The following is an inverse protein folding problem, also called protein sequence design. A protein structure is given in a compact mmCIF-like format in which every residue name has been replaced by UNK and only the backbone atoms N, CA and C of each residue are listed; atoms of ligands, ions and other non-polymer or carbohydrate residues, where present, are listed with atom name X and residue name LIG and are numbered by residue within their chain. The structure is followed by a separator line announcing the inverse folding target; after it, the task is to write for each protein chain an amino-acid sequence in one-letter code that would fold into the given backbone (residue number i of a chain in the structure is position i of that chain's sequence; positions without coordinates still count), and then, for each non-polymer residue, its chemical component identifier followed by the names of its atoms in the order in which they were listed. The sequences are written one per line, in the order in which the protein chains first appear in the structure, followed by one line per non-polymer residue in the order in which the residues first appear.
data_IF_584876724462
#
_entry.id   IF_584876724462
#
_cell.length_a   1.000
_cell.length_b   1.000
_cell.length_c   1.000
_cell.angle_alpha   90.00
_cell.angle_beta   90.00
_cell.angle_gamma   90.00
#
_symmetry.space_group_name_H-M   'P 1'
#
loop_
_entity.id
_entity.type
_entity.pdbx_description
1 polymer ?
#
# COMPACT_ATOMS: atom_id res chain seq x y z
N UNK A 1 -3.23 -1.36 -39.40
CA UNK A 1 -3.17 -2.78 -38.29
C UNK A 1 -3.50 -3.01 -37.11
N UNK A 2 -4.54 -4.03 -37.16
CA UNK A 2 -5.09 -4.01 -35.73
C UNK A 2 -4.10 -4.11 -34.51
N UNK A 3 -4.21 -3.20 -33.48
CA UNK A 3 -3.35 -3.45 -32.39
C UNK A 3 -3.97 -4.38 -31.66
N UNK A 4 -3.31 -5.37 -31.87
CA UNK A 4 -2.45 -6.52 -30.83
C UNK A 4 -2.16 -6.02 -29.26
N UNK A 5 -2.85 -5.34 -28.83
CA UNK A 5 -2.65 -5.48 -27.29
C UNK A 5 -2.89 -6.06 -26.52
N UNK A 6 -2.09 -7.64 -26.29
CA UNK A 6 -1.85 -8.55 -25.29
C UNK A 6 -2.17 -8.07 -23.59
N UNK A 7 -2.13 -6.69 -23.59
CA UNK A 7 -2.70 -6.01 -22.02
C UNK A 7 -4.33 -5.89 -21.70
N UNK A 8 -4.91 -5.74 -23.13
CA UNK A 8 -6.39 -5.80 -23.04
C UNK A 8 -7.20 -6.88 -22.70
N UNK A 9 -6.40 -8.10 -22.65
CA UNK A 9 -7.01 -9.29 -22.35
C UNK A 9 -6.69 -10.32 -21.17
N UNK A 10 -6.75 -9.32 -19.86
CA UNK A 10 -6.60 -9.70 -18.88
C UNK A 10 -4.84 -10.92 -18.45
N UNK A 11 -3.82 -10.68 -19.35
CA UNK A 11 -2.51 -11.37 -18.71
C UNK A 11 -2.19 -10.26 -17.31
N UNK A 12 -2.09 -11.20 -16.52
CA UNK A 12 -1.39 -10.39 -15.57
C UNK A 12 0.58 -10.66 -15.50
N UNK A 13 0.89 -9.69 -16.37
CA UNK A 13 2.70 -9.87 -16.46
C UNK A 13 3.60 -10.06 -14.96
N UNK A 14 2.73 -9.20 -13.87
CA UNK A 14 3.75 -9.69 -12.73
C UNK A 14 3.01 -10.52 -11.40
N UNK A 15 3.76 -12.26 -11.27
CA UNK A 15 3.36 -12.51 -10.53
C UNK A 15 4.34 -12.46 -8.94
N UNK A 16 3.69 -12.41 -7.47
CA UNK A 16 4.70 -12.53 -6.82
C UNK A 16 3.94 -12.25 -5.72
N UNK A 17 4.84 -13.09 -4.44
CA UNK A 17 4.30 -13.26 -3.09
C UNK A 17 4.10 -12.14 -2.53
N UNK A 18 4.88 -10.97 -3.11
CA UNK A 18 4.59 -9.73 -1.90
C UNK A 18 4.07 -8.78 -2.95
N UNK A 19 3.21 -7.77 -2.81
CA UNK A 19 2.84 -6.54 -3.46
C UNK A 19 3.23 -4.85 -2.50
N UNK A 20 4.02 -4.17 -2.65
CA UNK A 20 3.80 -2.53 -2.57
C UNK A 20 2.80 -2.21 -2.72
N UNK A 21 2.15 -1.41 -1.47
CA UNK A 21 0.90 -0.67 -1.79
C UNK A 21 1.26 0.67 -1.43
N UNK A 22 0.94 1.63 -2.30
CA UNK A 22 1.82 2.93 -2.14
C UNK A 22 -0.07 4.00 -1.82
N UNK A 23 0.00 4.14 -0.51
CA UNK A 23 -1.63 4.53 0.06
C UNK A 23 -1.68 6.19 0.22
N UNK A 24 -2.36 6.73 -0.15
CA UNK A 24 -3.10 8.48 -0.66
C UNK A 24 -2.02 8.81 -0.97
N UNK A 25 -0.74 8.42 -1.73
CA UNK A 25 0.95 8.97 -2.17
C UNK A 25 0.04 9.89 -3.41
N UNK A 26 -1.08 9.81 -3.88
CA UNK A 26 -1.23 11.10 -4.97
C UNK A 26 -2.39 12.15 -4.27
N UNK A 27 -1.63 13.07 -3.49
CA UNK A 27 -2.38 13.94 -2.72
C UNK A 27 -2.10 15.13 -2.89
N UNK A 28 -2.92 16.03 -2.74
CA UNK A 28 -2.96 17.83 -2.65
C UNK A 28 -2.54 18.64 -1.66
N UNK A 29 -2.79 17.93 -0.49
CA UNK A 29 -2.53 18.41 1.13
C UNK A 29 -3.19 19.93 0.72
N UNK A 30 -4.46 19.99 -0.06
CA UNK A 30 -5.25 21.11 0.36
C UNK A 30 -6.12 21.23 1.30
N UNK A 31 -5.77 20.61 2.62
CA UNK A 31 -6.83 20.44 3.81
C UNK A 31 -6.00 20.94 5.14
N UNK A 32 -6.94 21.11 6.24
CA UNK A 32 -6.32 21.73 7.67
C UNK A 32 -5.56 20.90 8.02
N UNK A 33 -3.97 22.10 8.10
CA UNK A 33 -2.94 21.09 8.42
C UNK A 33 -1.38 20.69 7.14
N UNK A 34 -2.02 20.45 6.23
CA UNK A 34 -1.92 19.84 4.93
C UNK A 34 -0.24 20.22 4.53
N UNK A 35 0.15 21.66 4.50
CA UNK A 35 1.59 22.36 5.00
C UNK A 35 2.08 21.55 5.59
N UNK A 36 1.95 21.53 7.32
CA UNK A 36 3.20 20.79 8.18
C UNK A 36 2.90 19.44 7.73
N UNK A 37 1.93 18.57 6.92
CA UNK A 37 2.17 17.10 6.64
C UNK A 37 3.34 16.91 5.82
N UNK A 38 2.85 17.79 4.71
CA UNK A 38 3.64 18.23 3.66
C UNK A 38 5.08 18.19 3.72
N UNK A 39 5.48 18.93 4.67
CA UNK A 39 6.59 19.04 5.42
C UNK A 39 7.55 18.08 5.52
N UNK A 40 6.79 17.27 6.55
CA UNK A 40 7.38 16.22 7.04
C UNK A 40 7.17 14.64 5.69
N UNK A 41 6.34 14.99 4.40
CA UNK A 41 6.09 14.16 4.14
C UNK A 41 7.15 13.81 2.77
N UNK A 42 7.43 15.02 2.30
CA UNK A 42 8.39 15.41 1.49
C UNK A 42 9.54 14.47 1.46
N UNK A 43 10.89 14.50 2.89
CA UNK A 43 11.86 13.09 2.79
C UNK A 43 11.20 11.79 2.76
N UNK A 44 9.79 11.56 3.28
CA UNK A 44 9.66 10.43 3.14
C UNK A 44 9.23 9.86 1.76
N UNK A 45 8.70 10.92 0.62
CA UNK A 45 8.11 10.70 -0.44
C UNK A 45 9.79 10.56 -1.26
N UNK A 46 10.98 10.91 -0.92
CA UNK A 46 12.27 10.16 -1.47
C UNK A 46 12.42 8.61 -1.05
N UNK A 47 12.17 7.92 0.03
CA UNK A 47 12.06 6.48 0.47
C UNK A 47 10.73 5.96 -0.15
N UNK A 48 9.65 6.75 -0.28
CA UNK A 48 8.69 5.82 -1.25
C UNK A 48 9.26 5.80 -2.70
N UNK A 49 9.86 6.92 -3.48
CA UNK A 49 10.43 6.26 -4.51
C UNK A 49 11.23 5.60 -4.65
N UNK A 50 12.00 5.59 -4.04
CA UNK A 50 13.67 4.34 -4.01
C UNK A 50 12.51 3.03 -3.38
N UNK A 51 12.07 2.92 -2.15
CA UNK A 51 11.62 1.40 -2.12
C UNK A 51 10.26 1.22 -3.53
N UNK A 52 9.85 1.96 -4.59
CA UNK A 52 9.08 1.98 -5.75
C UNK A 52 10.08 1.19 -6.66
N UNK A 53 11.36 2.19 -6.62
CA UNK A 53 12.19 1.86 -7.75
C UNK A 53 12.92 -0.16 -7.63
N UNK A 54 12.77 0.01 -6.41
CA UNK A 54 13.40 -1.36 -6.33
C UNK A 54 12.62 -2.36 -5.93
N UNK A 55 10.79 -2.43 -6.05
CA UNK A 55 9.81 -3.16 -6.17
C UNK A 55 9.95 -3.08 -7.58
N UNK A 56 9.93 -2.60 -8.48
CA UNK A 56 10.14 -2.46 -10.04
C UNK A 56 11.35 -3.65 -10.67
N UNK A 57 12.41 -3.25 -10.27
CA UNK A 57 13.84 -3.79 -10.22
C UNK A 57 13.18 -5.55 -9.76
N UNK A 58 13.07 -5.69 -8.65
CA UNK A 58 12.72 -7.18 -8.26
C UNK A 58 11.37 -7.62 -8.59
N UNK A 59 10.59 -7.36 -10.03
CA UNK A 59 9.27 -7.13 -10.59
C UNK A 59 8.15 -7.83 -9.72
N UNK A 60 8.06 -6.81 -8.42
CA UNK A 60 7.29 -6.55 -7.09
C UNK A 60 6.13 -5.85 -7.69
N UNK A 61 4.35 -6.05 -7.94
CA UNK A 61 3.49 -5.20 -8.20
C UNK A 61 3.75 -3.72 -7.64
N UNK A 62 3.74 -3.20 -8.08
CA UNK A 62 2.99 -1.91 -7.29
C UNK A 62 1.70 -1.65 -7.52
N UNK A 63 0.90 -1.43 -6.27
CA UNK A 63 -0.20 -1.00 -6.25
C UNK A 63 -0.73 0.56 -5.43
N UNK A 64 -1.09 1.86 -6.30
CA UNK A 64 -1.49 2.99 -5.77
C UNK A 64 -2.96 2.69 -5.09
N UNK A 65 -3.05 2.85 -3.99
CA UNK A 65 -4.01 3.08 -3.24
C UNK A 65 -4.56 4.53 -2.97
N UNK A 66 -5.46 4.59 -3.30
CA UNK A 66 -5.92 5.92 -3.40
C UNK A 66 -7.34 6.56 -3.22
N UNK A 67 -7.38 7.71 -2.11
CA UNK A 67 -8.68 7.97 -1.94
C UNK A 67 -9.24 8.69 -3.16
N UNK A 68 -10.48 8.85 -3.59
CA UNK A 68 -11.33 9.37 -4.52
C UNK A 68 -12.03 10.56 -3.97
N UNK A 69 -11.28 11.16 -3.04
CA UNK A 69 -11.63 12.88 -2.87
C UNK A 69 -13.40 12.77 -2.69
N UNK A 70 -14.20 12.16 -2.34
CA UNK A 70 -15.15 12.09 -2.40
C UNK A 70 -15.90 12.11 -3.78
N UNK A 71 -15.33 12.25 -5.01
CA UNK A 71 -16.15 12.22 -6.17
C UNK A 71 -16.16 11.34 -7.02
N UNK A 72 -17.03 10.07 -6.93
CA UNK A 72 -17.24 8.49 -7.81
C UNK A 72 -16.65 9.18 -9.06
N UNK A 73 -16.93 9.90 -9.31
CA UNK A 73 -16.45 9.88 -11.04
C UNK A 73 -14.71 10.09 -11.15
N UNK A 74 -14.06 10.02 -10.60
CA UNK A 74 -12.43 10.74 -10.69
C UNK A 74 -12.12 9.38 -11.06
N UNK A 75 -11.03 9.36 -11.91
CA UNK A 75 -9.81 8.31 -12.09
C UNK A 75 -8.51 8.87 -11.63
N UNK A 76 -8.00 7.68 -11.61
CA UNK A 76 -6.58 8.17 -10.91
C UNK A 76 -5.54 9.50 -11.96
N UNK A 77 -5.66 9.60 -13.12
CA UNK A 77 -4.99 10.14 -13.69
C UNK A 77 -5.44 11.63 -13.82
N UNK A 78 -7.05 12.00 -13.65
CA UNK A 78 -7.52 13.26 -12.91
C UNK A 78 -6.96 13.41 -11.83
N UNK A 79 -6.92 12.72 -10.91
CA UNK A 79 -6.33 13.02 -9.60
C UNK A 79 -4.64 13.41 -9.49
N UNK A 80 -4.18 12.74 -10.43
CA UNK A 80 -2.62 13.28 -10.94
C UNK A 80 -2.74 14.51 -11.61
N UNK A 81 -3.57 14.09 -12.39
CA UNK A 81 -3.31 15.64 -13.70
C UNK A 81 -3.85 16.70 -12.22
N UNK A 82 -4.49 16.77 -11.60
CA UNK A 82 -4.91 18.00 -10.45
C UNK A 82 -3.52 18.45 -9.70
N UNK A 83 -3.03 17.19 -9.13
CA UNK A 83 -1.79 17.25 -8.00
C UNK A 83 -0.67 18.17 -9.06
N UNK A 84 -0.48 17.91 -10.16
CA UNK A 84 1.03 18.69 -11.38
C UNK A 84 0.25 19.71 -11.84
N UNK A 85 -1.04 20.14 -12.10
CA UNK A 85 -1.47 21.26 -13.24
C UNK A 85 -2.33 22.13 -12.44
N UNK A 86 -2.78 22.08 -11.51
CA UNK A 86 -3.71 23.06 -10.53
C UNK A 86 -3.39 23.65 -9.80
N UNK A 87 -1.84 24.14 -9.37
CA UNK A 87 -1.03 24.79 -8.32
C UNK A 87 -1.22 24.32 -7.01
N UNK A 88 -1.45 23.48 -6.76
CA UNK A 88 -1.62 22.62 -5.46
C UNK A 88 -0.29 22.45 -4.51
N UNK A 89 -0.46 22.46 -3.23
CA UNK A 89 0.65 22.22 -2.61
C UNK A 89 1.42 20.92 -2.69
N UNK A 90 0.72 19.96 -3.14
CA UNK A 90 1.05 18.46 -3.48
C UNK A 90 1.87 17.93 -4.37
N UNK A 91 2.33 19.14 -5.40
CA UNK A 91 3.20 19.30 -6.49
C UNK A 91 4.43 18.48 -6.63
N UNK A 92 5.01 19.05 -5.40
CA UNK A 92 6.60 18.66 -4.98
C UNK A 92 6.90 17.07 -5.16
N UNK A 93 5.98 16.32 -3.93
CA UNK A 93 5.53 15.33 -3.32
C UNK A 93 4.96 14.56 -4.40
N UNK A 94 4.48 14.43 -5.18
CA UNK A 94 3.35 13.46 -6.26
C UNK A 94 4.63 13.83 -7.02
N UNK A 95 5.36 14.54 -7.59
CA UNK A 95 6.09 14.80 -8.75
C UNK A 95 7.21 13.50 -8.82
N UNK A 96 7.50 12.86 -6.59
CA UNK A 96 8.67 12.19 -6.51
C UNK A 96 8.16 10.54 -6.55
N UNK A 97 6.71 10.52 -6.46
CA UNK A 97 6.17 8.99 -6.71
C UNK A 97 4.97 8.84 -7.63
N UNK A 98 5.05 9.54 -9.20
CA UNK A 98 4.31 9.15 -10.10
C UNK A 98 4.10 8.03 -9.55
N UNK A 99 2.71 7.30 -10.48
CA UNK A 99 2.59 6.44 -11.16
C UNK A 99 3.20 6.29 -12.33
N UNK A 100 3.50 5.23 -12.75
CA UNK A 100 3.98 4.05 -14.31
C UNK A 100 2.95 4.06 -14.72
N UNK A 101 2.95 3.57 -16.14
CA UNK A 101 2.05 2.69 -17.22
C UNK A 101 1.38 1.88 -16.75
N UNK A 102 2.39 0.96 -16.21
CA UNK A 102 2.04 -0.76 -15.56
C UNK A 102 1.71 -0.92 -14.13
N UNK A 103 1.56 0.48 -13.54
CA UNK A 103 1.39 0.72 -12.30
C UNK A 103 0.07 0.15 -12.18
N UNK A 104 -0.58 -0.90 -11.06
CA UNK A 104 -2.12 -1.08 -10.48
C UNK A 104 -2.33 0.32 -10.06
N UNK A 105 -3.79 0.09 -9.86
CA UNK A 105 -4.36 1.26 -9.23
C UNK A 105 -6.01 0.95 -8.71
N UNK A 106 -6.01 1.64 -7.34
CA UNK A 106 -7.46 0.91 -6.42
C UNK A 106 -7.55 2.64 -6.15
N UNK A 107 -9.15 3.28 -6.13
CA UNK A 107 -9.63 4.41 -6.04
C UNK A 107 -10.62 3.65 -4.86
N UNK A 108 -10.49 3.98 -3.31
CA UNK A 108 -10.77 3.84 -1.85
C UNK A 108 -11.92 5.07 -1.74
N UNK A 109 -12.91 4.59 -0.81
CA UNK A 109 -13.87 5.71 -0.60
C UNK A 109 -14.01 5.97 0.64
N UNK A 110 -13.15 5.44 2.02
CA UNK A 110 -13.10 5.23 3.09
C UNK A 110 -11.15 4.78 3.77
N UNK A 111 -10.79 5.04 4.59
CA UNK A 111 -9.67 5.30 4.92
C UNK A 111 -9.02 3.54 4.57
N UNK A 112 -9.32 2.71 4.74
CA UNK A 112 -8.72 1.07 4.54
C UNK A 112 -9.09 1.15 2.89
N UNK A 113 -8.18 0.43 2.25
CA UNK A 113 -7.98 0.15 1.29
C UNK A 113 -8.67 -1.07 0.38
N UNK A 114 -9.10 -2.11 1.72
CA UNK A 114 -9.44 -3.18 1.28
C UNK A 114 -11.19 -2.54 1.38
N UNK A 115 -11.77 -1.40 1.54
CA UNK A 115 -12.84 -1.22 2.14
C UNK A 115 -13.84 -1.02 1.13
N UNK A 116 -14.99 -1.80 0.65
CA UNK A 116 -15.61 -1.56 -0.91
C UNK A 116 -15.10 -1.28 -1.72
N UNK A 117 -13.46 -1.73 -2.29
CA UNK A 117 -12.59 -1.46 -3.16
C UNK A 117 -12.54 -3.01 -4.02
N UNK A 118 -11.74 -2.98 -5.19
CA UNK A 118 -11.28 -4.09 -5.67
C UNK A 118 -10.01 -4.61 -5.36
N UNK A 119 -9.55 -4.38 -4.14
CA UNK A 119 -7.79 -4.33 -3.78
C UNK A 119 -7.76 -5.91 -3.37
N UNK A 120 -8.96 -6.58 -2.61
CA UNK A 120 -8.61 -7.83 -2.46
C UNK A 120 -8.37 -8.77 -3.43
N UNK A 121 -9.03 -8.51 -4.79
CA UNK A 121 -9.59 -9.01 -6.19
C UNK A 121 -7.93 -8.78 -7.06
N UNK A 122 -7.30 -7.88 -6.69
CA UNK A 122 -5.85 -7.41 -7.43
C UNK A 122 -4.77 -8.31 -6.67
N UNK A 123 -5.03 -8.09 -5.63
CA UNK A 123 -3.85 -8.95 -4.77
C UNK A 123 -3.91 -10.68 -4.92
N UNK A 124 -5.25 -10.89 -4.84
CA UNK A 124 -5.25 -12.77 -5.16
C UNK A 124 -4.72 -12.76 -6.38
N UNK A 125 -5.17 -11.90 -7.50
CA UNK A 125 -4.97 -12.07 -9.30
C UNK A 125 -3.07 -11.77 -9.17
N UNK A 126 -2.44 -11.14 -8.77
CA UNK A 126 -1.11 -11.25 -8.63
C UNK A 126 -0.22 -12.22 -7.91
N UNK A 127 -1.20 -13.02 -6.92
CA UNK A 127 -0.90 -13.93 -6.03
C UNK A 127 -0.32 -13.31 -4.90
N UNK A 128 -0.08 -12.34 -4.31
CA UNK A 128 0.63 -11.76 -2.92
C UNK A 128 -0.04 -12.15 -1.71
N UNK A 129 0.89 -12.47 -1.37
CA UNK A 129 0.83 -13.27 0.43
C UNK A 129 1.12 -12.03 1.40
N UNK A 130 1.79 -11.39 0.76
CA UNK A 130 2.74 -10.44 1.93
C UNK A 130 2.48 -9.18 1.06
N UNK A 131 2.73 -8.04 2.00
CA UNK A 131 2.59 -6.45 1.61
C UNK A 131 3.29 -5.52 2.34
N UNK A 132 3.83 -4.54 1.00
CA UNK A 132 4.66 -3.68 2.01
C UNK A 132 3.90 -2.50 1.79
N UNK A 133 3.53 -1.69 2.79
CA UNK A 133 2.48 -0.72 3.08
C UNK A 133 3.22 0.86 3.24
N UNK A 134 3.12 1.43 2.32
CA UNK A 134 3.78 3.13 2.62
C UNK A 134 3.02 4.36 2.11
N UNK A 135 3.11 4.88 2.83
CA UNK A 135 1.86 6.00 2.26
C UNK A 135 1.85 7.07 3.44
N UNK A 136 0.44 7.67 3.74
CA UNK A 136 0.04 8.83 4.11
C UNK A 136 -1.62 8.05 4.16
N UNK A 137 -2.16 8.61 5.83
CA UNK A 137 -1.44 8.97 6.95
C UNK A 137 -1.15 7.56 7.78
N UNK A 138 0.16 7.39 8.05
CA UNK A 138 0.21 6.06 9.49
C UNK A 138 -0.63 6.16 9.98
N UNK A 139 -0.90 7.05 10.94
CA UNK A 139 -2.37 6.61 12.44
C UNK A 139 -3.32 6.36 11.61
N UNK A 140 -3.93 6.60 10.14
CA UNK A 140 -4.99 6.79 9.56
C UNK A 140 -5.00 5.54 8.22
N UNK A 141 -5.08 6.20 7.39
CA UNK A 141 -5.34 5.01 5.76
C UNK A 141 -4.50 4.00 6.14
N UNK A 142 -2.98 3.93 6.43
CA UNK A 142 -2.50 3.38 6.16
C UNK A 142 -2.39 1.98 7.31
N UNK A 143 -2.77 2.61 9.20
CA UNK A 143 -3.16 1.75 9.83
C UNK A 143 -4.24 0.90 9.56
N UNK A 144 -5.51 1.74 9.54
CA UNK A 144 -7.12 1.01 8.47
C UNK A 144 -6.80 -0.03 7.93
N UNK A 145 -5.81 0.00 6.65
CA UNK A 145 -5.30 -0.80 5.68
C UNK A 145 -4.39 -2.10 5.98
N UNK A 146 -3.43 -1.56 7.04
CA UNK A 146 -2.66 -2.81 7.67
C UNK A 146 -3.58 -3.45 8.62
N UNK A 147 -4.49 -2.67 9.43
CA UNK A 147 -5.48 -4.37 10.29
C UNK A 147 -6.19 -5.14 9.26
N UNK A 148 -7.02 -4.17 8.37
CA UNK A 148 -7.87 -5.04 6.95
C UNK A 148 -7.04 -6.21 6.53
N UNK A 149 -5.70 -6.30 6.32
CA UNK A 149 -4.82 -6.59 5.82
C UNK A 149 -4.47 -8.01 6.77
N UNK A 150 -3.96 -7.67 7.93
CA UNK A 150 -3.90 -8.46 9.19
C UNK A 150 -4.75 -9.45 9.72
N UNK A 151 -6.70 -9.25 9.12
CA UNK A 151 -7.29 -9.90 9.18
C UNK A 151 -7.70 -11.05 8.38
N UNK A 152 -6.82 -10.85 6.94
CA UNK A 152 -6.92 -11.30 5.74
C UNK A 152 -5.77 -12.00 5.61
N UNK A 153 -4.89 -12.40 6.76
CA UNK A 153 -3.53 -13.23 6.91
C UNK A 153 -2.64 -12.72 6.20
N UNK A 154 -2.06 -11.36 5.69
CA UNK A 154 -1.33 -10.93 4.88
C UNK A 154 -0.33 -10.94 6.16
N UNK A 155 1.12 -11.02 5.47
CA UNK A 155 2.14 -10.69 6.00
C UNK A 155 2.57 -9.21 5.96
N UNK A 156 2.83 -8.44 6.84
CA UNK A 156 2.63 -6.79 6.96
C UNK A 156 4.35 -6.72 7.08
N UNK A 157 5.00 -5.86 5.95
CA UNK A 157 5.99 -5.30 5.51
C UNK A 157 5.88 -3.70 5.88
N UNK A 158 5.96 -2.73 6.86
CA UNK A 158 5.67 -1.25 6.92
C UNK A 158 6.77 -0.21 7.39
N UNK A 159 7.72 -0.33 6.60
CA UNK A 159 9.17 0.70 6.48
C UNK A 159 8.94 1.89 7.25
N UNK A 160 9.23 1.98 8.29
CA UNK A 160 9.03 3.10 9.24
C UNK A 160 9.60 4.66 8.43
N UNK A 161 10.57 4.21 7.53
CA UNK A 161 10.97 5.58 6.89
C UNK A 161 10.51 5.75 5.37
N UNK A 162 8.75 4.96 5.52
CA UNK A 162 8.27 5.15 4.19
C UNK A 162 6.82 5.46 4.31
N UNK A 163 6.82 5.75 5.65
CA UNK A 163 5.24 5.94 6.21
C UNK A 163 5.12 7.40 7.41
N UNK A 164 4.32 8.43 6.97
CA UNK A 164 4.31 9.77 7.16
C UNK A 164 2.57 10.15 8.28
N UNK A 165 2.47 10.50 9.59
CA UNK A 165 1.37 10.95 9.97
C UNK A 165 1.43 12.88 9.80
N UNK A 166 1.04 13.26 10.45
CA UNK A 166 0.67 14.98 10.71
C UNK A 166 1.41 14.98 12.08
N UNK A 167 1.95 14.42 12.93
CA UNK A 167 3.11 14.89 13.98
C UNK A 167 3.84 13.39 13.57
N UNK A 168 5.20 13.45 14.44
CA UNK A 168 6.03 12.50 14.87
C UNK A 168 5.73 11.47 15.85
N UNK A 169 4.61 12.34 16.99
CA UNK A 169 4.51 11.47 17.99
C UNK A 169 3.31 10.35 17.41
N UNK A 170 2.68 10.97 16.59
CA UNK A 170 1.19 10.36 16.24
C UNK A 170 1.64 9.10 15.00
N UNK A 171 2.76 9.06 14.49
CA UNK A 171 3.20 8.09 13.62
C UNK A 171 4.08 6.94 14.40
N UNK A 172 5.18 7.55 14.92
CA UNK A 172 5.42 6.60 16.19
C UNK A 172 4.37 5.71 17.04
N UNK A 173 3.76 6.27 17.30
CA UNK A 173 2.34 5.47 18.26
C UNK A 173 1.79 4.33 17.39
N UNK A 174 1.42 4.89 15.94
CA UNK A 174 0.84 3.97 14.88
C UNK A 174 2.19 2.81 14.54
N UNK A 175 3.13 3.51 14.02
CA UNK A 175 4.34 1.76 13.76
C UNK A 175 4.17 1.30 15.20
N UNK A 176 4.10 1.89 16.39
CA UNK A 176 4.20 0.84 17.56
C UNK A 176 3.01 -0.06 17.95
N UNK A 177 1.76 0.40 16.82
CA UNK A 177 0.87 -0.28 17.02
C UNK A 177 0.83 -1.72 15.76
N UNK A 178 0.96 -1.21 14.94
CA UNK A 178 1.23 -2.29 13.57
C UNK A 178 2.37 -2.97 13.68
N UNK A 179 3.12 -2.80 14.16
CA UNK A 179 4.52 -3.59 14.78
C UNK A 179 3.88 -4.84 15.94
N UNK A 180 3.44 -4.14 17.09
CA UNK A 180 2.80 -4.90 18.09
C UNK A 180 1.84 -5.47 18.24
N UNK A 181 0.32 -5.15 17.86
CA UNK A 181 -0.39 -6.10 17.91
C UNK A 181 -0.70 -6.61 16.06
N UNK A 182 -0.38 -5.76 14.95
CA UNK A 182 -0.50 -6.72 13.94
C UNK A 182 1.00 -7.43 13.67
N UNK A 183 1.80 -7.53 14.40
CA UNK A 183 3.22 -8.09 14.43
C UNK A 183 3.88 -7.77 12.68
N UNK A 184 3.32 -6.17 12.45
CA UNK A 184 4.40 -6.10 11.16
C UNK A 184 5.56 -5.59 11.54
N UNK A 185 6.55 -6.12 10.42
CA UNK A 185 8.12 -6.05 9.83
C UNK A 185 8.12 -4.25 10.20
N UNK A 186 8.47 -3.48 11.10
CA UNK A 186 9.04 -1.83 10.84
C UNK A 186 10.11 -2.06 10.26
N UNK A 187 11.01 -2.66 9.89
CA UNK A 187 12.40 -2.15 9.40
C UNK A 187 12.64 -1.25 8.36
N UNK A 188 13.94 0.00 7.86
CA UNK A 188 13.62 0.58 7.29
C UNK A 188 14.16 0.21 5.89
N UNK A 189 13.61 0.46 4.91
CA UNK A 189 13.39 0.36 3.39
C UNK A 189 14.88 -0.54 3.43
N UNK A 190 16.10 0.54 3.17
CA UNK A 190 17.15 -0.07 3.18
C UNK A 190 17.84 -1.39 3.36
N UNK A 191 16.93 -1.71 4.52
CA UNK A 191 17.38 -2.92 5.28
C UNK A 191 16.41 -4.49 4.60
N UNK A 192 15.34 -3.82 3.94
CA UNK A 192 14.71 -5.06 3.38
C UNK A 192 15.13 -5.39 1.91
N UNK A 193 15.13 -6.72 2.14
CA UNK A 193 15.88 -7.28 0.43
C UNK A 193 14.63 -7.95 0.18
N UNK A 194 13.85 -7.10 -1.38
CA UNK A 194 12.80 -7.43 -1.75
C UNK A 194 12.77 -8.65 -2.22
N UNK A 195 14.13 -8.78 -3.61
CA UNK A 195 14.50 -10.37 -4.28
C UNK A 195 14.30 -11.41 -3.14
N UNK A 196 14.52 -11.33 -1.66
CA UNK A 196 13.93 -12.60 -1.18
C UNK A 196 12.53 -12.60 -0.53
N UNK A 197 12.22 -11.31 -0.26
CA UNK A 197 10.65 -11.38 -0.34
C UNK A 197 10.23 -11.78 -1.40
N UNK A 198 9.99 -11.43 -2.38
CA UNK A 198 9.52 -11.82 -3.64
C UNK A 198 8.73 -13.50 -3.78
N UNK A 199 9.96 -14.00 -2.69
CA UNK A 199 9.73 -15.63 -3.11
C UNK A 199 9.56 -16.11 -1.43
N UNK A 200 9.18 -15.59 -0.73
CA UNK A 200 7.97 -15.72 0.74
C UNK A 200 7.08 -16.06 0.87
N UNK A 201 7.09 -17.85 0.91
CA UNK A 201 5.51 -18.10 0.78
C UNK A 201 4.45 -17.41 2.06
N UNK A 202 3.44 -17.79 1.78
CA UNK A 202 2.20 -17.52 2.72
C UNK A 202 2.98 -17.82 4.47
N UNK A 203 2.53 -16.97 5.08
CA UNK A 203 2.15 -17.11 6.63
C UNK A 203 1.79 -18.58 7.07
N UNK A 204 2.15 -20.13 7.30
CA UNK A 204 1.74 -20.40 7.70
C UNK A 204 1.18 -20.28 8.57
N UNK A 205 -0.42 -20.32 9.17
CA UNK A 205 -1.97 -20.12 10.49
C UNK A 205 -1.24 -20.96 11.23
N UNK A 206 -0.23 -20.51 12.37
CA UNK A 206 -0.03 -21.53 13.71
C UNK A 206 -1.30 -21.79 14.44
N UNK A 207 -2.39 -21.24 13.99
CA UNK A 207 -3.53 -21.43 14.92
C UNK A 207 -4.75 -22.64 14.39
N UNK A 208 -4.09 -23.77 14.69
CA UNK A 208 -4.99 -24.95 14.36
C UNK A 208 -5.80 -25.20 15.54
N UNK A 209 -6.98 -24.76 15.98
CA UNK A 209 -7.82 -25.14 17.12
C UNK A 209 -7.72 -26.25 17.26
N UNK A 210 -7.39 -27.05 17.08
CA UNK A 210 -7.52 -28.70 17.78
C UNK A 210 -8.63 -28.25 18.61
N UNK A 211 -9.56 -29.15 17.54
CA UNK A 211 -11.36 -29.86 18.86
C UNK A 211 -11.73 -30.91 18.45
N UNK A 212 -9.81 -32.07 19.03
CA UNK A 212 -10.18 -33.02 19.69
C UNK A 212 -11.57 -33.75 20.00
N UNK A 213 -12.62 -33.69 19.92
CA UNK A 213 -13.85 -34.10 20.92
C UNK A 213 -13.51 -35.79 20.09
N UNK A 214 -13.32 -36.64 20.74
CA UNK A 214 -13.28 -37.93 20.65
C UNK A 214 -15.02 -38.02 21.37
N UNK A 215 -15.71 -38.16 20.54
CA UNK A 215 -16.85 -39.08 21.14
C UNK A 215 -16.56 -40.07 21.56
N UNK A 216 -16.32 -40.95 23.10
CA UNK A 216 -16.43 -41.99 23.53
C UNK A 216 -17.80 -42.76 23.38
N UNK A 217 -18.33 -43.46 22.68
CA UNK A 217 -19.51 -44.06 22.74
C UNK A 217 -19.04 -45.10 23.96
N UNK A 218 -20.39 -45.00 24.40
CA UNK A 218 -20.08 -45.91 25.87
C UNK A 218 -22.00 -46.66 25.71
#
# INVERSE_FOLDING_TARGET
MPITSEDLHGNVPDTAAVALLLIDVINDFEFENGEQLLELALPVGKQIAAVKSQAKKAGVPVVYVNDNFGKWQSDLNKIVSHCLNDGVRGEPFVKLVLPDENDYFVLKPKHSGFYCTSLELVLEHVGSRSLILAGIAGNNCVLFTANDAYMRDFKLFIPADCVVSETEEENKYALKQMEKVLKADITNIGELDLEKMKNVGPRMSADKHGSGRELKQG
#
